data_IF_430575210616
#
_entry.id   IF_430575210616
#
_cell.length_a   1.000
_cell.length_b   1.000
_cell.length_c   1.000
_cell.angle_alpha   90.00
_cell.angle_beta   90.00
_cell.angle_gamma   90.00
#
_symmetry.space_group_name_H-M   'P 1'
#
loop_
_entity.id
_entity.type
_entity.pdbx_description
1 polymer ?
#
# COMPACT_ATOMS: atom_id res chain seq x y z
N UNK A 1 88.35 -35.73 1.13
CA UNK A 1 87.06 -35.06 1.06
C UNK A 1 86.26 -36.34 1.31
N UNK A 2 85.32 -36.31 2.27
CA UNK A 2 84.43 -37.53 2.65
C UNK A 2 83.36 -37.35 3.81
N UNK A 3 83.46 -36.19 3.94
CA UNK A 3 82.30 -35.43 5.19
C UNK A 3 81.50 -34.64 4.79
N UNK A 4 81.66 -34.74 3.72
CA UNK A 4 80.18 -33.96 2.63
C UNK A 4 78.73 -34.68 2.71
N UNK A 5 78.80 -35.98 2.77
CA UNK A 5 77.66 -36.78 2.16
C UNK A 5 76.71 -37.05 3.43
N UNK A 6 77.41 -36.78 4.57
CA UNK A 6 76.37 -37.41 6.35
C UNK A 6 75.43 -36.27 6.60
N UNK A 7 75.72 -34.97 5.90
CA UNK A 7 75.02 -33.74 6.61
C UNK A 7 73.37 -33.47 4.83
N UNK A 8 73.75 -33.84 4.26
CA UNK A 8 72.48 -34.33 3.12
C UNK A 8 71.51 -35.20 3.57
N UNK A 9 71.63 -35.98 4.53
CA UNK A 9 70.97 -37.40 4.37
C UNK A 9 70.41 -36.83 6.18
N UNK A 10 70.17 -36.05 6.76
CA UNK A 10 69.68 -35.74 7.89
C UNK A 10 68.23 -34.66 8.01
N UNK A 11 68.27 -33.55 6.30
CA UNK A 11 67.49 -32.68 6.38
C UNK A 11 66.44 -33.67 5.59
N UNK A 12 66.01 -34.63 5.37
CA UNK A 12 64.53 -35.38 4.76
C UNK A 12 63.65 -35.99 5.75
N UNK A 13 64.34 -35.66 6.59
CA UNK A 13 63.19 -36.23 8.21
C UNK A 13 62.75 -35.74 9.32
N UNK A 14 62.28 -34.26 8.45
CA UNK A 14 61.52 -32.95 8.56
C UNK A 14 60.26 -33.42 8.63
N UNK A 15 59.45 -34.63 9.15
CA UNK A 15 58.03 -34.88 9.02
C UNK A 15 57.05 -34.00 9.45
N UNK A 16 56.47 -34.36 7.92
CA UNK A 16 54.67 -33.46 8.02
C UNK A 16 54.26 -33.48 9.58
N UNK A 17 53.86 -32.05 10.10
CA UNK A 17 52.80 -32.35 10.86
C UNK A 17 52.03 -31.95 10.67
N UNK A 18 51.11 -32.87 10.21
CA UNK A 18 49.62 -33.26 9.69
C UNK A 18 49.41 -32.67 10.95
N UNK A 19 48.40 -31.69 11.35
CA UNK A 19 47.15 -31.60 12.30
C UNK A 19 46.49 -32.30 11.91
N UNK A 20 46.03 -34.04 12.58
CA UNK A 20 44.94 -34.57 12.33
C UNK A 20 43.54 -33.61 12.67
N UNK A 21 43.00 -33.44 11.16
CA UNK A 21 41.50 -32.92 11.40
C UNK A 21 40.58 -33.81 12.27
N UNK A 22 40.13 -33.54 13.43
CA UNK A 22 39.25 -34.36 14.02
C UNK A 22 38.28 -35.37 13.09
N UNK A 23 38.25 -36.54 12.80
CA UNK A 23 37.27 -37.36 12.32
C UNK A 23 36.20 -36.71 12.07
N UNK A 24 35.69 -36.29 10.57
CA UNK A 24 34.14 -35.37 10.83
C UNK A 24 33.24 -36.78 11.16
N UNK A 25 32.57 -35.90 12.42
CA UNK A 25 31.70 -37.06 13.12
C UNK A 25 30.76 -37.42 11.82
N UNK A 26 30.94 -38.86 11.48
CA UNK A 26 30.09 -39.12 10.89
C UNK A 26 28.67 -39.35 11.78
N UNK A 27 28.16 -38.87 11.69
CA UNK A 27 26.53 -38.43 11.47
C UNK A 27 26.30 -39.80 11.44
N UNK A 28 25.87 -41.07 11.66
CA UNK A 28 25.51 -42.22 11.06
C UNK A 28 23.87 -41.86 11.70
N UNK A 29 23.10 -41.58 10.73
CA UNK A 29 22.00 -41.57 10.67
C UNK A 29 20.90 -42.45 10.64
N UNK A 30 21.20 -43.27 11.76
CA UNK A 30 20.76 -44.47 12.45
C UNK A 30 18.97 -44.49 11.73
N UNK A 31 19.07 -45.23 10.43
CA UNK A 31 17.49 -45.45 10.01
C UNK A 31 16.89 -46.47 10.83
N UNK A 32 16.23 -44.84 11.48
CA UNK A 32 15.21 -45.67 12.75
C UNK A 32 13.85 -46.35 11.81
N UNK A 33 13.38 -47.29 11.61
CA UNK A 33 12.45 -47.94 10.94
C UNK A 33 11.10 -47.98 12.09
N UNK A 34 10.44 -47.02 11.89
CA UNK A 34 9.49 -46.70 13.03
C UNK A 34 8.56 -48.35 13.12
N UNK A 35 8.00 -48.66 14.06
CA UNK A 35 7.45 -49.76 14.25
C UNK A 35 6.24 -49.73 14.20
N UNK A 36 5.86 -50.90 13.20
CA UNK A 36 4.63 -51.33 12.22
C UNK A 36 3.74 -51.03 13.62
N UNK A 37 2.81 -50.10 13.28
CA UNK A 37 1.96 -49.98 14.02
C UNK A 37 0.31 -50.45 13.40
N UNK A 38 -0.61 -51.24 13.97
CA UNK A 38 -1.46 -51.33 13.05
C UNK A 38 -2.60 -50.23 12.78
N UNK A 39 -3.30 -49.99 12.08
CA UNK A 39 -3.77 -48.88 11.40
C UNK A 39 -3.28 -47.72 10.57
N UNK A 40 -1.73 -47.67 10.65
CA UNK A 40 -1.07 -47.04 9.69
C UNK A 40 -0.90 -47.02 8.80
N UNK A 41 -1.67 -47.84 8.29
CA UNK A 41 -1.62 -47.73 6.45
C UNK A 41 -2.72 -47.41 5.89
N UNK A 42 -2.47 -46.37 5.34
CA UNK A 42 -3.70 -45.99 4.76
C UNK A 42 -3.75 -46.40 2.91
N UNK A 43 -4.77 -46.95 2.26
CA UNK A 43 -4.82 -47.05 1.04
C UNK A 43 -4.56 -46.23 0.17
N UNK A 44 -4.28 -46.23 -0.58
CA UNK A 44 -3.90 -45.03 -1.91
C UNK A 44 -5.10 -44.16 -2.20
N UNK A 45 -6.19 -45.09 -2.68
CA UNK A 45 -7.40 -44.24 -2.69
C UNK A 45 -8.28 -44.17 -1.55
N UNK A 46 -7.73 -44.15 -0.49
CA UNK A 46 -8.32 -43.46 0.73
C UNK A 46 -7.31 -42.23 1.20
N UNK A 47 -6.52 -41.97 0.59
CA UNK A 47 -5.37 -40.76 1.29
C UNK A 47 -5.55 -39.71 1.17
N UNK A 48 -6.37 -39.45 0.11
CA UNK A 48 -6.86 -37.47 -0.15
C UNK A 48 -8.27 -37.15 0.76
N UNK A 49 -8.57 -38.43 1.78
CA UNK A 49 -9.27 -38.17 2.78
C UNK A 49 -8.66 -37.80 4.13
N UNK A 50 -7.63 -37.95 3.72
CA UNK A 50 -6.81 -37.73 5.04
C UNK A 50 -5.88 -36.57 5.15
N UNK A 51 -4.90 -35.85 3.59
CA UNK A 51 -4.23 -35.06 3.39
C UNK A 51 -4.36 -34.94 2.22
N UNK A 52 -4.55 -34.14 1.76
CA UNK A 52 -3.75 -33.41 -0.08
C UNK A 52 -2.75 -33.93 -0.15
N UNK A 53 -2.30 -34.74 -1.63
CA UNK A 53 -0.83 -34.86 -1.99
C UNK A 53 -0.32 -33.61 -2.15
N UNK A 54 1.18 -33.59 -2.04
CA UNK A 54 2.26 -32.53 -2.50
C UNK A 54 2.55 -32.37 -4.02
N UNK A 55 1.95 -31.10 -4.50
CA UNK A 55 2.15 -31.10 -5.72
C UNK A 55 3.29 -30.45 -6.35
N UNK A 56 4.05 -31.58 -7.16
CA UNK A 56 5.39 -32.09 -7.25
C UNK A 56 5.36 -31.26 -8.75
N UNK A 57 6.30 -30.40 -9.40
CA UNK A 57 6.23 -29.90 -10.83
C UNK A 57 7.95 -29.60 -10.90
N UNK A 58 7.77 -30.59 -12.75
CA UNK A 58 9.14 -30.39 -13.06
C UNK A 58 9.87 -29.29 -14.10
N UNK A 59 10.95 -29.00 -13.61
CA UNK A 59 11.64 -27.34 -14.17
C UNK A 59 12.82 -28.38 -14.91
N UNK A 60 12.52 -28.28 -16.00
CA UNK A 60 14.17 -28.12 -17.23
C UNK A 60 15.18 -26.95 -17.14
N UNK A 61 15.84 -27.77 -16.48
CA UNK A 61 16.99 -26.14 -16.26
C UNK A 61 17.49 -27.02 -18.04
N UNK A 62 18.04 -25.86 -19.03
CA UNK A 62 19.43 -26.12 -19.82
C UNK A 62 20.71 -26.49 -18.92
N UNK A 63 21.45 -26.37 -20.11
CA UNK A 63 23.35 -26.46 -19.84
C UNK A 63 23.63 -24.91 -19.91
N UNK A 64 24.11 -25.01 -18.46
CA UNK A 64 24.80 -24.04 -18.04
C UNK A 64 26.12 -24.10 -17.49
N UNK A 65 26.94 -22.99 -17.55
CA UNK A 65 28.52 -22.53 -16.95
C UNK A 65 28.01 -22.03 -15.46
N UNK A 66 28.82 -22.90 -14.37
CA UNK A 66 28.78 -22.71 -13.16
C UNK A 66 29.38 -21.09 -12.71
N UNK A 67 28.16 -20.01 -12.39
CA UNK A 67 28.49 -18.98 -12.06
C UNK A 67 30.04 -18.60 -11.47
N UNK A 68 30.28 -19.41 -10.52
CA UNK A 68 31.70 -19.24 -9.56
C UNK A 68 33.00 -19.90 -9.88
N UNK A 69 32.66 -20.71 -11.15
CA UNK A 69 33.89 -21.84 -12.27
C UNK A 69 33.43 -21.27 -13.37
N UNK A 70 33.96 -20.35 -14.26
CA UNK A 70 33.82 -20.59 -15.72
C UNK A 70 34.32 -21.96 -16.32
N UNK A 71 34.63 -22.94 -15.55
CA UNK A 71 35.81 -24.00 -15.87
C UNK A 71 34.80 -25.33 -16.41
N UNK A 72 33.45 -25.12 -15.40
CA UNK A 72 33.08 -26.19 -15.15
C UNK A 72 31.48 -26.07 -15.82
N UNK A 73 30.65 -26.53 -16.45
CA UNK A 73 29.61 -26.72 -17.62
C UNK A 73 28.97 -27.91 -16.87
N UNK A 74 27.59 -27.13 -16.33
CA UNK A 74 26.40 -28.74 -15.79
C UNK A 74 25.64 -29.05 -17.07
N UNK A 75 25.02 -30.09 -17.46
CA UNK A 75 24.42 -30.47 -18.78
C UNK A 75 22.55 -30.25 -18.21
N UNK A 76 22.02 -30.34 -18.99
CA UNK A 76 20.73 -30.52 -19.13
C UNK A 76 19.94 -31.12 -17.88
N UNK A 77 19.17 -30.38 -16.95
CA UNK A 77 18.50 -31.54 -15.76
C UNK A 77 17.18 -31.26 -15.68
N UNK A 78 16.79 -32.27 -15.11
CA UNK A 78 15.21 -31.90 -14.65
C UNK A 78 15.18 -32.03 -13.02
N UNK A 79 14.73 -30.60 -12.43
CA UNK A 79 14.33 -30.54 -11.03
C UNK A 79 13.01 -30.94 -10.98
N UNK A 80 12.97 -31.51 -9.67
CA UNK A 80 11.32 -31.60 -9.36
C UNK A 80 11.39 -30.39 -7.92
N UNK A 81 10.22 -29.56 -8.03
CA UNK A 81 9.91 -28.62 -6.98
C UNK A 81 8.69 -29.01 -6.39
N UNK A 82 8.45 -29.01 -5.37
CA UNK A 82 7.55 -28.89 -4.47
C UNK A 82 6.72 -27.33 -4.62
N UNK A 83 5.59 -27.33 -5.28
CA UNK A 83 5.11 -25.73 -5.83
C UNK A 83 3.64 -25.83 -4.27
N UNK A 84 3.37 -27.18 -3.71
CA UNK A 84 2.45 -27.01 -2.46
C UNK A 84 2.60 -27.93 -1.56
N UNK A 85 3.12 -27.60 -0.16
CA UNK A 85 3.16 -28.59 0.92
C UNK A 85 1.53 -29.31 1.00
N UNK A 86 1.97 -30.38 1.66
CA UNK A 86 0.94 -31.53 1.98
C UNK A 86 0.34 -30.56 2.83
N UNK A 87 -0.76 -30.66 3.16
CA UNK A 87 -2.08 -30.53 4.04
C UNK A 87 -2.69 -31.45 4.26
N UNK A 88 -3.24 -31.43 5.97
CA UNK A 88 -4.12 -32.39 6.23
C UNK A 88 -5.75 -31.84 5.78
N UNK A 89 -6.15 -32.94 5.27
CA UNK A 89 -7.74 -32.59 4.74
C UNK A 89 -8.85 -32.14 5.87
N UNK A 90 -8.95 -31.14 6.73
CA UNK A 90 -10.18 -30.79 7.59
C UNK A 90 -11.19 -30.66 7.09
N UNK A 91 -11.78 -31.20 6.17
CA UNK A 91 -13.43 -31.41 5.27
C UNK A 91 -13.82 -32.20 6.49
N UNK A 92 -15.31 -32.59 6.69
CA UNK A 92 -15.92 -33.83 6.75
C UNK A 92 -15.94 -34.75 6.43
N UNK A 93 -15.82 -35.81 5.78
CA UNK A 93 -15.14 -36.90 5.37
C UNK A 93 -16.62 -37.32 4.40
N UNK A 94 -17.93 -36.73 5.09
CA UNK A 94 -19.49 -37.14 5.20
C UNK A 94 -19.95 -36.66 4.73
N UNK A 95 -20.98 -36.01 3.97
CA UNK A 95 -21.57 -34.71 3.65
C UNK A 95 -22.63 -34.41 5.28
N UNK A 96 -22.22 -33.55 5.58
CA UNK A 96 -23.06 -32.65 6.55
C UNK A 96 -24.43 -32.55 6.33
N UNK A 97 -25.27 -33.55 6.36
CA UNK A 97 -26.61 -33.10 5.69
C UNK A 97 -27.37 -32.51 7.40
N UNK A 98 -27.35 -31.10 7.18
CA UNK A 98 -28.42 -30.02 8.13
C UNK A 98 -29.95 -30.76 8.18
N UNK A 99 -29.52 -31.25 9.56
CA UNK A 99 -31.48 -31.90 9.97
C UNK A 99 -32.33 -31.13 9.44
N UNK A 100 -33.23 -31.79 8.06
CA UNK A 100 -33.99 -31.19 7.03
C UNK A 100 -35.60 -31.03 8.32
N UNK A 101 -35.87 -29.86 8.95
CA UNK A 101 -36.96 -30.21 9.54
C UNK A 101 -36.77 -30.01 11.04
N UNK A 102 -35.68 -29.47 11.68
CA UNK A 102 -35.54 -28.45 12.89
C UNK A 102 -34.45 -27.75 12.20
N UNK A 103 -35.43 -26.40 12.19
CA UNK A 103 -34.39 -24.90 12.09
C UNK A 103 -33.64 -25.26 13.60
N UNK A 104 -32.65 -24.50 14.28
CA UNK A 104 -32.10 -24.25 15.25
C UNK A 104 -33.00 -23.67 15.83
N UNK A 105 -33.38 -23.64 17.02
CA UNK A 105 -34.31 -23.46 17.80
C UNK A 105 -32.80 -22.65 18.75
N UNK A 106 -32.57 -21.04 18.34
CA UNK A 106 -32.22 -20.37 19.30
C UNK A 106 -32.38 -20.57 20.53
N UNK A 107 -31.87 -20.65 21.86
CA UNK A 107 -32.18 -20.32 22.97
C UNK A 107 -33.00 -19.26 23.30
N UNK A 108 -33.71 -19.79 23.99
CA UNK A 108 -35.09 -18.48 24.24
C UNK A 108 -33.83 -17.19 24.91
N UNK A 109 -33.15 -17.42 25.69
CA UNK A 109 -32.02 -16.13 26.18
C UNK A 109 -31.95 -15.82 24.67
N UNK A 110 -30.96 -16.35 24.27
CA UNK A 110 -30.76 -15.85 22.57
C UNK A 110 -31.46 -15.06 21.88
N UNK A 111 -32.48 -15.46 21.63
CA UNK A 111 -33.41 -14.48 20.85
C UNK A 111 -33.84 -12.95 21.57
N UNK A 112 -34.36 -12.90 22.73
CA UNK A 112 -34.40 -11.98 23.62
C UNK A 112 -33.38 -11.03 23.35
N UNK A 113 -31.92 -11.82 23.36
CA UNK A 113 -30.78 -10.75 23.71
C UNK A 113 -31.17 -10.01 22.00
N UNK A 114 -31.40 -10.90 21.15
CA UNK A 114 -30.66 -10.05 19.45
C UNK A 114 -31.99 -9.13 19.68
N UNK A 115 -33.31 -9.31 20.14
CA UNK A 115 -34.72 -8.64 19.77
C UNK A 115 -33.68 -7.10 20.65
N UNK A 116 -33.75 -7.72 21.67
CA UNK A 116 -33.71 -6.10 22.81
C UNK A 116 -32.22 -5.63 22.26
N UNK A 117 -31.32 -6.03 21.80
CA UNK A 117 -29.42 -5.39 21.43
C UNK A 117 -29.96 -4.84 20.07
N UNK A 118 -30.48 -5.88 18.70
CA UNK A 118 -30.63 -5.25 17.78
C UNK A 118 -31.68 -4.08 17.35
N UNK A 119 -33.26 -4.15 18.51
CA UNK A 119 -34.02 -2.97 18.61
C UNK A 119 -33.20 -1.89 18.99
N UNK A 120 -32.09 -1.62 20.07
CA UNK A 120 -31.22 -0.70 20.71
C UNK A 120 -30.46 0.28 19.66
N UNK A 121 -29.90 -1.21 18.99
CA UNK A 121 -29.34 -0.52 17.36
C UNK A 121 -29.36 0.34 16.56
N UNK A 122 -30.80 -0.05 15.99
CA UNK A 122 -31.56 -0.09 15.32
C UNK A 122 -31.77 1.98 15.31
N UNK A 123 -32.53 1.78 17.21
CA UNK A 123 -32.88 3.01 17.40
C UNK A 123 -31.91 3.71 17.46
N UNK A 124 -30.29 3.51 18.16
CA UNK A 124 -29.66 4.40 17.97
C UNK A 124 -29.12 4.98 16.54
N UNK A 125 -29.22 3.93 15.67
CA UNK A 125 -29.03 4.19 14.13
C UNK A 125 -30.19 5.30 13.57
N UNK A 126 -30.98 5.18 13.77
CA UNK A 126 -32.54 6.46 13.60
C UNK A 126 -31.97 7.50 13.82
N UNK A 127 -31.50 7.17 15.36
CA UNK A 127 -31.43 9.26 16.17
C UNK A 127 -30.24 9.74 15.15
N UNK A 128 -29.24 8.57 15.36
CA UNK A 128 -28.20 9.66 14.59
C UNK A 128 -28.36 9.52 13.06
N UNK A 129 -28.85 9.07 12.31
CA UNK A 129 -29.42 9.49 10.71
C UNK A 129 -30.35 10.76 11.15
N UNK A 130 -31.43 10.55 12.10
CA UNK A 130 -31.89 12.48 12.50
C UNK A 130 -31.18 13.25 13.02
N UNK A 131 -30.31 13.34 13.76
CA UNK A 131 -29.05 14.26 14.07
C UNK A 131 -28.64 14.34 12.39
N UNK A 132 -28.17 13.72 11.95
CA UNK A 132 -27.36 13.91 10.72
C UNK A 132 -28.15 14.58 9.59
N UNK A 133 -29.50 14.22 9.41
CA UNK A 133 -30.22 14.57 8.52
C UNK A 133 -30.43 16.74 9.09
N UNK A 134 -30.76 16.41 10.69
CA UNK A 134 -30.48 18.17 10.83
C UNK A 134 -29.24 18.72 10.85
N UNK A 135 -28.26 18.27 11.11
CA UNK A 135 -26.61 18.48 10.44
C UNK A 135 -26.77 19.27 9.15
N UNK A 136 -27.00 18.29 8.00
CA UNK A 136 -27.16 18.41 6.43
C UNK A 136 -27.91 19.92 6.31
N UNK A 137 -29.21 19.80 6.88
CA UNK A 137 -30.18 21.03 6.52
C UNK A 137 -29.59 22.14 7.14
N UNK A 138 -28.99 22.32 8.06
CA UNK A 138 -28.34 23.75 8.83
C UNK A 138 -27.05 23.83 8.08
N UNK A 139 -26.48 23.20 7.23
CA UNK A 139 -25.56 23.75 6.70
C UNK A 139 -25.68 24.08 5.48
N UNK A 140 -27.21 23.21 4.54
CA UNK A 140 -27.13 23.52 3.11
C UNK A 140 -28.22 25.53 4.17
N UNK A 141 -28.87 25.43 4.74
CA UNK A 141 -29.25 27.06 5.26
C UNK A 141 -28.07 27.88 5.57
N UNK A 142 -27.04 27.29 6.22
CA UNK A 142 -25.83 28.16 5.98
C UNK A 142 -25.20 28.52 4.62
N UNK A 143 -25.00 27.57 3.96
CA UNK A 143 -24.74 27.89 2.31
C UNK A 143 -25.51 28.71 1.64
N UNK A 144 -26.63 28.37 1.69
CA UNK A 144 -27.81 29.68 0.83
C UNK A 144 -27.46 30.82 1.05
N UNK A 145 -27.25 31.12 2.73
CA UNK A 145 -27.36 32.28 3.42
C UNK A 145 -26.28 32.93 2.99
N UNK A 146 -24.52 32.05 3.10
CA UNK A 146 -23.56 32.86 2.42
C UNK A 146 -23.33 33.17 0.51
N UNK A 147 -24.17 32.35 0.23
CA UNK A 147 -24.42 32.57 -1.53
C UNK A 147 -25.74 34.27 -1.62
N UNK A 148 -26.22 34.07 -1.07
CA UNK A 148 -27.29 35.45 -0.73
C UNK A 148 -26.79 36.47 -0.16
N UNK A 149 -25.13 36.12 0.88
CA UNK A 149 -24.28 37.34 0.87
C UNK A 149 -23.44 37.65 -0.20
N UNK A 150 -22.66 36.65 -0.68
CA UNK A 150 -22.49 37.26 -1.65
C UNK A 150 -22.13 37.72 -2.86
N UNK A 151 -23.58 37.53 -3.23
CA UNK A 151 -24.24 38.04 -4.56
C UNK A 151 -24.77 39.73 -3.99
N UNK A 152 -25.02 39.49 -2.52
CA UNK A 152 -25.09 41.36 -2.38
C UNK A 152 -23.59 41.86 -2.38
N UNK A 153 -22.35 41.03 -1.85
CA UNK A 153 -20.89 41.60 -2.37
C UNK A 153 -20.62 41.94 -3.75
N UNK A 154 -21.18 41.40 -5.01
CA UNK A 154 -21.19 41.30 -5.92
C UNK A 154 -21.45 42.50 -6.72
N UNK A 155 -23.04 43.05 -6.04
CA UNK A 155 -23.78 44.41 -6.12
C UNK A 155 -23.05 45.15 -6.22
N UNK A 156 -22.67 45.20 -4.44
CA UNK A 156 -21.92 46.14 -3.89
C UNK A 156 -20.53 46.76 -4.27
N UNK A 157 -19.74 45.64 -5.20
CA UNK A 157 -18.23 45.73 -5.97
C UNK A 157 -18.74 46.37 -7.51
N UNK A 158 -19.59 45.99 -7.92
CA UNK A 158 -20.31 46.93 -9.09
C UNK A 158 -20.67 48.20 -9.33
N UNK A 159 -21.37 48.80 -8.00
CA UNK A 159 -21.50 49.85 -7.91
C UNK A 159 -19.93 50.55 -7.67
N UNK A 160 -19.53 50.60 -6.94
CA UNK A 160 -18.17 50.86 -6.59
C UNK A 160 -17.37 50.87 -7.64
N UNK A 161 -17.17 50.43 -8.77
CA UNK A 161 -16.60 49.92 -9.65
C UNK A 161 -17.14 51.15 -10.88
N UNK A 162 -18.62 51.03 -10.85
CA UNK A 162 -19.42 52.32 -11.35
C UNK A 162 -18.90 53.86 -10.89
N UNK A 163 -19.21 54.00 -9.35
CA UNK A 163 -18.41 55.28 -8.95
C UNK A 163 -17.01 55.90 -9.28
N UNK A 164 -16.37 54.25 -9.29
CA UNK A 164 -14.92 54.93 -9.49
C UNK A 164 -14.64 55.17 -11.20
N UNK A 165 -15.39 54.56 -11.80
CA UNK A 165 -15.32 55.20 -13.53
C UNK A 165 -16.13 56.85 -13.27
N UNK A 166 -16.91 56.80 -12.66
CA UNK A 166 -17.59 58.13 -12.58
C UNK A 166 -16.39 59.33 -11.90
N UNK A 167 -15.88 59.25 -11.02
CA UNK A 167 -14.53 60.01 -10.66
C UNK A 167 -13.36 59.74 -11.45
N UNK A 168 -13.23 59.23 -12.10
CA UNK A 168 -12.19 59.05 -13.43
C UNK A 168 -12.53 59.80 -13.85
N UNK A 169 -13.64 59.91 -14.74
CA UNK A 169 -14.38 61.11 -15.63
C UNK A 169 -14.43 62.60 -14.89
N UNK A 170 -14.80 62.70 -13.37
CA UNK A 170 -14.84 63.85 -13.32
C UNK A 170 -12.97 64.32 -13.37
N UNK A 171 -12.18 63.54 -12.77
CA UNK A 171 -10.67 63.86 -12.73
C UNK A 171 -10.42 64.21 -14.36
N UNK A 172 -10.59 63.75 -14.87
CA UNK A 172 -10.22 64.18 -16.21
C UNK A 172 -10.99 65.14 -17.11
N UNK A 173 -11.79 65.20 -16.72
CA UNK A 173 -12.74 66.70 -17.20
C UNK A 173 -11.94 67.86 -16.35
N UNK A 174 -11.57 67.65 -14.55
CA UNK A 174 -10.75 68.47 -14.08
C UNK A 174 -9.65 69.09 -15.20
N UNK A 175 -8.79 68.08 -15.19
CA UNK A 175 -7.79 68.26 -15.77
C UNK A 175 -7.44 68.80 -17.14
N UNK A 176 -8.50 68.62 -18.04
CA UNK A 176 -8.93 69.20 -19.06
C UNK A 176 -9.00 70.76 -18.89
N UNK A 177 -9.79 71.12 -18.10
CA UNK A 177 -10.02 72.68 -17.60
C UNK A 177 -9.21 72.95 -16.74
N UNK A 178 -7.99 72.68 -16.36
CA UNK A 178 -6.86 73.11 -15.90
C UNK A 178 -5.99 73.79 -16.70
N UNK A 179 -5.85 72.55 -18.11
CA UNK A 179 -4.85 73.08 -19.06
C UNK A 179 -5.62 73.84 -19.45
N UNK A 180 -6.49 74.12 -20.09
CA UNK A 180 -7.41 75.36 -20.97
C UNK A 180 -6.96 76.43 -19.81
N UNK A 181 -7.43 76.95 -18.60
CA UNK A 181 -6.87 77.85 -18.16
C UNK A 181 -5.29 78.14 -18.31
N UNK A 182 -4.75 77.26 -17.77
CA UNK A 182 -3.22 77.42 -18.25
C UNK A 182 -2.88 77.92 -19.63
N UNK A 183 -3.49 77.57 -20.66
CA UNK A 183 -3.43 78.46 -21.73
C UNK A 183 -3.80 79.82 -22.06
N UNK A 184 -5.08 80.07 -21.68
CA UNK A 184 -5.96 81.11 -21.63
C UNK A 184 -4.74 82.16 -20.38
N UNK A 185 -4.37 81.72 -19.68
CA UNK A 185 -3.73 82.42 -18.94
C UNK A 185 -2.19 82.73 -19.94
N UNK A 186 -1.52 81.77 -20.43
CA UNK A 186 -0.27 81.98 -21.21
C UNK A 186 -0.31 82.91 -22.38
N UNK A 187 -1.67 82.66 -23.00
CA UNK A 187 -1.79 83.52 -24.32
C UNK A 187 -2.20 85.16 -23.60
N UNK A 188 -2.94 85.85 -22.19
CA UNK A 188 -3.03 86.53 -22.17
C UNK A 188 -1.34 87.35 -21.61
N UNK A 189 -0.94 86.53 -20.77
CA UNK A 189 0.70 86.92 -20.67
C UNK A 189 1.52 87.04 -21.91
N UNK A 190 0.96 86.85 -23.23
CA UNK A 190 1.94 86.78 -24.40
C UNK A 190 1.22 88.05 -25.15
N UNK A 191 -0.18 88.35 -25.17
CA UNK A 191 -0.22 89.44 -25.50
C UNK A 191 0.11 91.00 -24.38
N UNK A 192 -0.02 91.02 -23.32
CA UNK A 192 0.29 91.81 -22.64
C UNK A 192 1.97 91.81 -23.02
N UNK A 193 3.09 90.93 -23.00
CA UNK A 193 4.43 91.61 -23.30
C UNK A 193 4.53 92.15 -25.21
N UNK A 194 3.68 91.92 -25.90
CA UNK A 194 3.39 92.39 -27.33
C UNK A 194 2.94 93.76 -26.94
N UNK A 195 2.29 94.20 -26.27
CA UNK A 195 1.29 95.70 -25.59
C UNK A 195 2.75 96.73 -25.52
N UNK A 196 3.31 96.22 -24.66
CA UNK A 196 4.80 96.86 -23.44
C UNK A 196 6.29 96.94 -24.72
N UNK A 197 6.12 96.25 -25.58
CA UNK A 197 7.20 96.34 -27.09
C UNK A 197 6.73 97.55 -28.07
#
# INVERSE_FOLDING_TARGET
MRTFLLLSGLLLCGGCMSTAQPPARQIEQQIVMPAAVAGSNIPEEDLDRVRYGEDLKAYTIGRYVDPNNSGIMYEKNVLYRVEESPQWNLRPNTEIRPPVGKSHRESPSLQKLFDTELKNEVDNQRRFSESLLAQTKRAVDAIEKSIAKSRQMEEQNSLILKKLGEQDKMIRNMEVKIKDYETERNIKNLKKEAEDE
#
